data_IF_285502778717
#
_entry.id   IF_285502778717
#
_cell.length_a   1.000
_cell.length_b   1.000
_cell.length_c   1.000
_cell.angle_alpha   90.00
_cell.angle_beta   90.00
_cell.angle_gamma   90.00
#
_symmetry.space_group_name_H-M   'P 1'
#
loop_
_entity.id
_entity.type
_entity.pdbx_description
1 polymer ?
#
# COMPACT_ATOMS: atom_id res chain seq x y z
N UNK A 1 13.29 -43.71 -40.26
CA UNK A 1 12.70 -43.20 -39.00
C UNK A 1 12.89 -41.70 -38.79
N UNK A 2 11.73 -41.49 -38.29
CA UNK A 2 11.46 -39.87 -39.08
C UNK A 2 11.91 -38.82 -37.67
N UNK A 3 12.20 -37.50 -37.89
CA UNK A 3 12.15 -36.37 -38.11
C UNK A 3 11.77 -35.73 -36.41
N UNK A 4 12.88 -35.03 -35.50
CA UNK A 4 12.80 -33.55 -35.43
C UNK A 4 13.37 -33.27 -34.00
N UNK A 5 13.31 -31.93 -33.59
CA UNK A 5 15.08 -31.34 -33.80
C UNK A 5 15.22 -30.89 -32.22
N UNK A 6 16.25 -30.54 -31.49
CA UNK A 6 16.41 -29.99 -30.48
C UNK A 6 15.55 -27.94 -30.56
N UNK A 7 14.62 -28.05 -29.77
CA UNK A 7 14.06 -26.92 -29.56
C UNK A 7 15.11 -25.66 -28.81
N UNK A 8 15.32 -24.89 -28.97
CA UNK A 8 15.76 -24.44 -28.11
C UNK A 8 14.89 -23.54 -27.83
N UNK A 9 14.72 -23.89 -26.62
CA UNK A 9 14.17 -23.26 -25.11
C UNK A 9 14.77 -21.88 -24.70
N UNK A 10 14.56 -20.55 -25.48
CA UNK A 10 14.76 -19.65 -25.12
C UNK A 10 13.88 -19.26 -23.61
N UNK A 11 14.00 -19.87 -22.49
CA UNK A 11 13.77 -19.30 -21.28
C UNK A 11 14.39 -17.99 -20.74
N UNK A 12 13.54 -17.09 -21.71
CA UNK A 12 13.60 -15.70 -21.31
C UNK A 12 13.24 -15.49 -19.27
N UNK A 13 13.53 -16.30 -18.58
CA UNK A 13 13.24 -16.09 -17.44
C UNK A 13 13.61 -14.57 -16.75
N UNK A 14 12.37 -13.88 -16.92
CA UNK A 14 12.43 -12.77 -15.94
C UNK A 14 13.26 -12.89 -15.01
N UNK A 15 14.52 -12.74 -13.89
CA UNK A 15 14.81 -13.25 -12.52
C UNK A 15 13.82 -12.75 -11.42
N UNK A 16 13.18 -13.38 -10.65
CA UNK A 16 12.12 -13.00 -9.91
C UNK A 16 13.10 -11.57 -9.39
N UNK A 17 11.97 -10.36 -9.47
CA UNK A 17 12.32 -9.18 -8.82
C UNK A 17 12.13 -9.29 -7.78
N UNK A 18 13.46 -8.40 -7.01
CA UNK A 18 13.26 -8.62 -5.60
C UNK A 18 12.45 -7.49 -4.93
N UNK A 19 11.59 -6.89 -5.96
CA UNK A 19 10.37 -6.36 -5.27
C UNK A 19 8.91 -6.24 -5.54
N UNK A 20 7.91 -6.35 -4.87
CA UNK A 20 6.72 -6.51 -5.16
C UNK A 20 6.21 -5.58 -6.68
N UNK A 21 5.24 -6.58 -7.32
CA UNK A 21 4.77 -5.56 -8.34
C UNK A 21 3.59 -4.38 -8.06
N UNK A 22 3.29 -4.83 -7.32
CA UNK A 22 2.08 -3.90 -6.83
C UNK A 22 2.31 -3.38 -5.06
N UNK A 23 1.41 -2.35 -4.22
CA UNK A 23 1.44 -2.50 -2.89
C UNK A 23 0.77 -1.54 -3.20
N UNK A 24 -0.37 -1.60 -1.55
CA UNK A 24 -1.72 -1.50 -0.96
C UNK A 24 -1.48 -0.08 -0.16
N UNK A 25 -2.38 0.58 0.13
CA UNK A 25 -2.26 1.62 0.65
C UNK A 25 -3.92 2.03 1.25
N UNK A 26 -4.32 1.25 2.57
CA UNK A 26 -5.10 1.35 3.45
C UNK A 26 -5.59 2.68 3.66
N UNK A 27 -7.16 2.95 3.68
CA UNK A 27 -7.54 4.52 3.93
C UNK A 27 -9.14 4.44 4.04
N UNK A 28 -9.55 5.54 4.67
CA UNK A 28 -10.94 5.34 5.13
C UNK A 28 -12.03 5.78 4.19
N UNK A 29 -13.44 6.22 4.13
CA UNK A 29 -14.63 6.77 3.31
C UNK A 29 -13.92 8.31 3.13
N UNK A 30 -13.58 8.77 4.75
CA UNK A 30 -13.65 9.90 4.92
C UNK A 30 -12.49 10.48 3.99
N UNK A 31 -11.20 9.96 4.37
CA UNK A 31 -10.03 10.04 3.25
C UNK A 31 -10.05 9.72 2.29
N UNK A 32 -10.68 8.69 1.52
CA UNK A 32 -10.65 8.43 0.22
C UNK A 32 -11.11 9.74 -0.60
N UNK A 33 -12.44 10.40 -0.22
CA UNK A 33 -12.78 11.53 -0.57
C UNK A 33 -11.80 12.68 -0.78
N UNK A 34 -10.92 12.53 0.44
CA UNK A 34 -9.93 14.03 0.08
C UNK A 34 -9.46 13.93 -0.82
N UNK A 35 -8.33 12.38 -0.87
CA UNK A 35 -7.70 11.49 -1.43
C UNK A 35 -8.01 11.63 -3.39
N UNK A 36 -9.29 11.45 -4.05
CA UNK A 36 -10.18 11.70 -4.83
C UNK A 36 -10.06 12.78 -5.51
N UNK A 37 -10.60 13.75 -4.47
CA UNK A 37 -10.15 15.24 -4.72
C UNK A 37 -8.98 16.09 -5.00
N UNK A 38 -7.69 15.60 -4.34
CA UNK A 38 -6.53 16.38 -4.37
C UNK A 38 -5.84 15.53 -5.50
N UNK A 39 -6.16 14.23 -5.98
CA UNK A 39 -5.44 13.36 -6.57
C UNK A 39 -4.26 12.83 -6.33
N UNK A 40 -4.12 12.99 -5.25
CA UNK A 40 -2.92 12.50 -4.77
C UNK A 40 -2.92 11.69 -3.64
N UNK A 41 -1.78 10.11 -3.00
CA UNK A 41 -1.77 10.01 -1.19
C UNK A 41 -0.84 11.02 -0.83
N UNK A 42 -1.01 11.70 0.08
CA UNK A 42 -0.04 12.74 0.77
C UNK A 42 0.61 12.10 1.67
N UNK A 43 1.78 12.59 1.85
CA UNK A 43 2.83 12.05 3.34
C UNK A 43 1.54 12.42 4.77
N UNK A 44 1.88 11.44 5.95
CA UNK A 44 1.14 11.70 6.61
C UNK A 44 1.90 10.85 7.67
N UNK A 45 1.92 11.36 9.17
CA UNK A 45 2.55 10.98 10.06
C UNK A 45 1.85 9.92 10.26
N UNK A 46 3.00 9.02 10.73
CA UNK A 46 3.03 7.64 12.05
C UNK A 46 1.50 8.28 12.76
N UNK A 47 0.51 6.84 13.34
CA UNK A 47 -0.35 7.02 14.12
C UNK A 47 0.00 7.09 15.25
N UNK A 48 1.66 7.09 15.70
CA UNK A 48 2.34 7.65 17.39
C UNK A 48 3.02 9.34 16.85
N UNK A 49 2.13 10.21 17.30
CA UNK A 49 3.10 11.16 17.96
C UNK A 49 3.65 10.92 19.12
N UNK A 50 4.93 10.74 19.04
CA UNK A 50 5.35 10.86 19.92
C UNK A 50 6.77 11.86 20.18
N UNK A 51 6.88 12.62 19.39
CA UNK A 51 7.44 13.92 18.36
C UNK A 51 7.59 14.29 17.47
N UNK A 52 7.74 15.19 16.61
CA UNK A 52 7.79 15.53 15.47
C UNK A 52 9.03 15.10 14.66
N UNK A 53 9.89 14.70 15.29
CA UNK A 53 11.38 14.21 15.38
C UNK A 53 11.37 12.51 15.10
N UNK A 54 10.50 11.70 15.52
CA UNK A 54 10.47 10.48 15.44
C UNK A 54 9.18 9.66 14.59
N UNK A 55 8.32 10.52 13.99
CA UNK A 55 7.63 10.52 13.42
C UNK A 55 7.44 10.73 12.17
N UNK A 56 8.16 10.13 10.88
CA UNK A 56 8.84 10.93 9.76
C UNK A 56 7.48 10.98 8.61
N UNK A 57 6.83 12.21 7.97
CA UNK A 57 6.02 12.05 7.25
C UNK A 57 6.12 11.27 5.91
N UNK A 58 5.91 10.05 5.88
CA UNK A 58 5.81 9.47 4.52
C UNK A 58 4.05 8.38 3.62
N UNK A 59 3.94 8.05 2.92
CA UNK A 59 3.22 7.55 2.63
C UNK A 59 3.28 5.94 2.70
N UNK A 60 2.56 5.69 3.73
CA UNK A 60 2.41 4.19 4.28
C UNK A 60 1.72 3.32 3.20
N UNK A 61 2.45 2.23 3.09
CA UNK A 61 2.43 1.53 2.13
C UNK A 61 2.25 0.10 2.55
N UNK A 62 1.84 -1.43 1.88
CA UNK A 62 2.00 -2.62 2.30
C UNK A 62 2.14 -3.42 0.99
N UNK A 63 2.55 -4.70 0.93
CA UNK A 63 2.80 -5.31 0.13
C UNK A 63 1.44 -6.61 0.41
N UNK A 64 1.14 -6.78 1.36
CA UNK A 64 0.25 -7.44 2.13
C UNK A 64 -1.44 -7.26 1.76
N UNK A 65 -1.99 -8.02 1.18
CA UNK A 65 -3.52 -7.75 0.34
C UNK A 65 -4.22 -7.54 1.73
N UNK A 66 -4.28 -7.76 2.83
CA UNK A 66 -5.29 -7.84 3.84
C UNK A 66 -4.61 -6.84 5.09
N UNK A 67 -5.75 -5.85 5.81
CA UNK A 67 -5.70 -4.84 6.58
C UNK A 67 -5.12 -5.19 8.06
N UNK A 68 -5.34 -6.37 8.20
CA UNK A 68 -5.04 -6.88 9.69
C UNK A 68 -4.05 -6.52 10.04
N UNK A 69 -3.71 -5.99 11.30
CA UNK A 69 -2.39 -5.83 12.14
C UNK A 69 -1.40 -4.59 11.33
N UNK A 70 -2.31 -3.63 10.99
CA UNK A 70 -1.50 -2.54 9.98
C UNK A 70 -1.61 -0.85 11.16
N UNK A 71 -2.02 -1.59 12.16
CA UNK A 71 -1.95 -0.17 13.30
C UNK A 71 -2.94 0.85 12.23
N UNK A 72 -4.01 -0.12 11.15
CA UNK A 72 -5.35 1.20 10.98
C UNK A 72 -6.36 1.72 11.77
N UNK A 73 -6.34 0.94 12.86
CA UNK A 73 -7.69 1.16 13.58
C UNK A 73 -7.09 2.05 14.84
N UNK A 74 -7.72 2.91 15.34
CA UNK A 74 -6.97 3.30 16.57
C UNK A 74 -7.76 3.02 17.73
N UNK A 75 -9.38 2.49 17.46
CA UNK A 75 -10.40 2.02 18.62
C UNK A 75 -11.72 1.11 17.72
N UNK A 76 -12.13 -0.20 18.26
CA UNK A 76 -12.80 -0.53 17.56
C UNK A 76 -14.10 -0.18 17.62
N UNK A 77 -14.30 1.21 18.26
CA UNK A 77 -15.39 1.82 18.29
C UNK A 77 -15.71 2.94 17.08
N UNK A 78 -14.74 2.87 15.94
CA UNK A 78 -14.57 3.90 15.33
C UNK A 78 -15.71 4.02 14.74
N UNK A 79 -16.11 5.11 13.76
CA UNK A 79 -17.35 4.90 12.86
C UNK A 79 -16.64 4.55 11.64
N UNK A 80 -17.83 4.01 11.05
CA UNK A 80 -17.04 3.37 9.64
C UNK A 80 -16.60 4.17 8.43
N UNK A 81 -16.98 5.71 8.28
CA UNK A 81 -16.38 6.50 7.78
C UNK A 81 -14.81 6.62 7.83
N UNK A 82 -14.16 6.57 9.32
CA UNK A 82 -13.12 6.70 9.99
C UNK A 82 -12.46 5.17 9.61
N UNK A 83 -12.94 4.08 9.46
CA UNK A 83 -12.32 3.12 9.96
C UNK A 83 -11.63 2.97 8.44
N UNK A 84 -10.42 2.68 8.69
CA UNK A 84 -9.12 3.19 7.61
C UNK A 84 -8.99 1.61 6.72
N UNK A 85 -9.73 0.64 7.47
CA UNK A 85 -9.79 -1.10 6.68
C UNK A 85 -10.04 -0.91 5.75
N UNK A 86 -11.00 -0.79 5.27
CA UNK A 86 -12.34 -0.52 4.39
C UNK A 86 -11.91 -0.14 3.10
N UNK A 87 -10.92 0.85 2.56
CA UNK A 87 -10.98 1.20 1.41
C UNK A 87 -9.22 0.81 0.99
N UNK A 88 -9.04 0.42 0.01
CA UNK A 88 -7.72 0.35 -0.05
C UNK A 88 -7.36 0.64 -1.87
N UNK A 89 -5.94 1.36 -1.80
CA UNK A 89 -5.87 2.14 -3.24
C UNK A 89 -4.70 0.83 -3.59
N UNK A 90 -4.40 -0.15 -4.85
CA UNK A 90 -3.89 -0.33 -5.25
C UNK A 90 -2.70 0.30 -6.06
N UNK A 91 -1.66 0.45 -5.68
CA UNK A 91 -0.38 0.95 -6.61
C UNK A 91 0.83 0.60 -6.92
N UNK A 92 1.04 1.00 -8.31
CA UNK A 92 2.46 -0.14 -9.05
C UNK A 92 3.47 0.65 -8.33
N UNK A 93 4.70 -0.85 -8.25
CA UNK A 93 5.86 -0.25 -7.58
C UNK A 93 6.19 0.92 -8.95
N UNK A 94 6.68 1.32 -7.83
CA UNK A 94 8.17 3.06 -8.07
C UNK A 94 9.74 2.53 -7.58
N UNK A 95 10.55 2.70 -8.28
CA UNK A 95 12.22 3.05 -7.55
C UNK A 95 12.19 3.75 -6.36
N UNK A 96 11.53 4.38 -6.17
CA UNK A 96 11.89 5.34 -4.91
C UNK A 96 10.80 4.85 -3.70
N UNK A 97 10.06 4.09 -3.62
CA UNK A 97 9.33 3.30 -2.72
C UNK A 97 10.63 2.44 -1.89
N UNK A 98 10.45 2.23 -0.48
CA UNK A 98 11.28 2.02 0.19
C UNK A 98 10.67 0.93 1.23
N UNK A 99 11.38 -0.51 1.66
CA UNK A 99 11.20 -1.13 2.97
C UNK A 99 11.43 -0.45 4.18
N UNK A 100 10.36 -0.35 4.74
CA UNK A 100 9.80 0.52 5.48
C UNK A 100 11.30 0.40 7.11
N UNK A 101 11.53 -1.47 7.16
CA UNK A 101 12.21 -2.06 8.36
C UNK A 101 13.60 -1.32 7.88
N UNK A 102 14.78 -1.75 6.91
CA UNK A 102 15.30 -1.01 5.51
C UNK A 102 15.35 0.36 6.61
N UNK A 103 15.15 0.93 5.57
CA UNK A 103 14.55 2.36 5.64
C UNK A 103 14.61 3.35 6.86
N UNK A 104 13.85 2.99 8.00
CA UNK A 104 13.96 3.16 9.29
C UNK A 104 15.26 3.65 10.06
N UNK A 105 16.11 2.08 9.25
CA UNK A 105 17.75 2.49 10.09
C UNK A 105 18.59 3.33 9.30
N UNK A 106 18.56 3.61 8.05
CA UNK A 106 18.57 4.62 7.41
C UNK A 106 18.60 6.09 8.17
N UNK A 107 17.44 6.09 8.46
CA UNK A 107 17.11 7.63 8.71
C UNK A 107 17.09 7.40 10.10
N UNK A 108 18.41 6.62 11.09
CA UNK A 108 18.26 6.89 12.17
C UNK A 108 16.74 6.70 12.79
N UNK A 109 16.12 6.14 13.02
CA UNK A 109 14.98 5.67 13.81
C UNK A 109 15.30 5.00 14.92
N UNK A 110 15.47 5.14 16.68
CA UNK A 110 15.96 4.56 17.16
C UNK A 110 15.23 3.25 17.23
N UNK A 111 15.98 2.34 18.00
CA UNK A 111 15.20 0.77 17.89
C UNK A 111 14.28 1.18 18.96
N UNK A 112 14.01 1.79 19.96
CA UNK A 112 12.63 1.49 20.95
C UNK A 112 11.44 2.87 20.05
N UNK A 113 12.07 3.53 19.75
CA UNK A 113 10.76 3.91 18.92
C UNK A 113 10.27 3.33 17.56
N UNK A 114 11.06 2.57 17.07
CA UNK A 114 10.73 1.68 16.46
C UNK A 114 9.88 0.72 16.52
N UNK A 115 10.45 0.07 17.76
CA UNK A 115 9.60 -1.12 18.79
C UNK A 115 8.52 -0.85 19.44
N UNK A 116 8.09 0.61 19.91
CA UNK A 116 6.94 1.27 20.05
C UNK A 116 5.82 1.47 19.11
N UNK A 117 6.17 1.71 17.79
CA UNK A 117 5.38 2.20 16.24
C UNK A 117 5.11 0.69 16.07
N UNK A 118 5.82 -0.70 16.19
CA UNK A 118 5.47 -1.99 16.02
C UNK A 118 4.32 -2.36 16.84
N UNK A 119 4.42 -2.32 18.18
CA UNK A 119 3.72 -2.47 19.21
C UNK A 119 2.79 -1.91 18.74
N UNK A 120 2.66 -0.66 19.00
CA UNK A 120 1.35 0.13 18.96
C UNK A 120 0.46 -0.06 17.66
N UNK A 121 0.92 -0.36 16.40
CA UNK A 121 0.68 -0.98 15.34
C UNK A 121 -0.35 -2.33 15.48
N UNK A 122 0.07 -2.92 16.84
CA UNK A 122 -0.24 -4.76 16.62
C UNK A 122 0.45 -5.29 15.19
N UNK A 123 1.68 -4.73 15.08
CA UNK A 123 2.07 -5.27 13.83
C UNK A 123 3.48 -5.99 14.17
N UNK A 124 3.97 -6.83 14.86
CA UNK A 124 5.17 -7.55 15.27
C UNK A 124 5.51 -8.92 13.87
N UNK A 125 3.92 -9.09 12.89
CA UNK A 125 4.51 -10.34 12.03
C UNK A 125 4.37 -9.28 11.26
N UNK A 126 3.83 -8.40 10.37
CA UNK A 126 3.54 -7.87 9.54
C UNK A 126 4.58 -6.43 9.05
N UNK A 127 5.02 -5.59 9.89
CA UNK A 127 5.86 -4.76 9.50
C UNK A 127 7.08 -5.13 8.65
N UNK A 128 7.57 -5.98 8.11
CA UNK A 128 8.14 -6.36 7.06
C UNK A 128 7.67 -6.24 5.98
N UNK A 129 6.45 -6.34 6.23
CA UNK A 129 5.95 -5.74 4.48
C UNK A 129 5.38 -4.44 4.41
N UNK A 130 6.25 -3.75 5.34
CA UNK A 130 5.64 -2.72 5.22
C UNK A 130 6.54 -1.31 4.18
N UNK A 131 5.84 -0.65 3.33
CA UNK A 131 6.74 0.41 2.39
C UNK A 131 6.04 1.75 2.81
N UNK A 132 7.38 2.46 2.50
CA UNK A 132 7.38 4.07 2.92
C UNK A 132 7.33 4.87 1.08
N UNK A 133 6.56 5.48 1.01
CA UNK A 133 6.93 6.92 -0.16
C UNK A 133 7.43 7.89 1.14
N UNK A 134 8.34 8.86 0.36
CA UNK A 134 9.24 9.95 1.02
C UNK A 134 8.62 10.92 0.47
N UNK A 135 7.87 10.82 -1.18
CA UNK A 135 6.94 11.84 -1.71
C UNK A 135 5.26 11.36 -1.61
N UNK A 136 4.68 12.69 -2.32
CA UNK A 136 2.96 12.16 -2.65
C UNK A 136 2.88 11.23 -3.81
N UNK A 137 1.95 10.13 -3.74
CA UNK A 137 1.80 9.08 -4.55
C UNK A 137 0.52 9.96 -5.53
N UNK A 138 1.06 10.56 -6.99
CA UNK A 138 -0.25 10.60 -7.82
C UNK A 138 -1.18 9.47 -8.38
N UNK A 139 -2.05 10.13 -8.65
CA UNK A 139 -2.95 9.35 -9.03
C UNK A 139 -2.82 8.85 -10.33
N UNK A 140 -2.33 8.93 -11.17
CA UNK A 140 -1.00 7.89 -12.47
C UNK A 140 -0.77 6.55 -11.74
N UNK A 141 -0.19 6.50 -10.67
CA UNK A 141 0.30 5.70 -10.46
C UNK A 141 -0.07 4.22 -9.68
N UNK A 142 -1.73 4.54 -9.81
CA UNK A 142 -2.68 3.66 -8.59
C UNK A 142 -3.19 2.87 -9.76
N UNK A 143 -3.71 1.86 -9.50
CA UNK A 143 -4.19 0.60 -9.97
C UNK A 143 -5.84 0.38 -9.76
N UNK A 144 -5.94 0.38 -9.08
CA UNK A 144 -7.29 0.46 -8.09
C UNK A 144 -7.99 0.45 -6.86
N UNK A 145 -9.18 1.31 -6.70
CA UNK A 145 -9.63 1.42 -5.51
C UNK A 145 -10.82 0.78 -5.21
N UNK A 146 -10.46 -0.50 -4.26
CA UNK A 146 -11.70 -1.52 -4.22
C UNK A 146 -12.11 -1.15 -2.61
N UNK A 147 -13.30 -1.40 -2.71
CA UNK A 147 -13.92 -1.70 -0.93
C UNK A 147 -13.63 -3.13 -0.51
N UNK A 148 -12.77 -2.86 0.36
CA UNK A 148 -12.15 -4.52 0.85
C UNK A 148 -13.40 -5.51 1.52
N UNK A 149 -14.45 -5.16 1.91
CA UNK A 149 -15.49 -5.57 2.78
C UNK A 149 -16.30 -6.48 1.95
N UNK A 150 -16.73 -5.64 0.62
CA UNK A 150 -17.37 -6.62 -0.63
C UNK A 150 -16.25 -6.78 -1.52
N UNK A 151 -15.18 -6.82 -1.31
CA UNK A 151 -14.45 -7.13 -2.86
C UNK A 151 -14.68 -6.53 -4.20
N UNK A 152 -15.34 -5.54 -4.09
CA UNK A 152 -15.71 -4.80 -5.38
C UNK A 152 -15.09 -3.66 -5.55
N UNK A 153 -14.38 -3.72 -6.69
CA UNK A 153 -13.86 -2.45 -7.53
C UNK A 153 -14.64 -1.49 -7.96
N UNK A 154 -14.16 -0.21 -7.23
CA UNK A 154 -14.63 1.07 -7.49
C UNK A 154 -14.44 1.78 -8.65
N UNK A 155 -12.99 1.61 -8.94
CA UNK A 155 -12.07 2.55 -9.59
C UNK A 155 -10.90 1.56 -10.52
N UNK A 156 -11.10 1.51 -11.12
CA UNK A 156 -9.75 1.12 -12.12
C UNK A 156 -8.91 2.10 -13.19
N UNK A 157 -7.96 1.65 -12.93
CA UNK A 157 -7.20 2.62 -14.16
C UNK A 157 -7.09 1.76 -15.06
N UNK A 158 -7.76 2.64 -16.69
CA UNK A 158 -7.66 1.84 -18.04
C UNK A 158 -7.12 2.94 -18.72
N UNK A 159 -6.95 2.54 -19.75
CA UNK A 159 -6.70 3.93 -21.09
C UNK A 159 -6.19 5.43 -20.35
N UNK A 160 -5.46 5.47 -19.51
CA UNK A 160 -5.05 6.57 -19.13
C UNK A 160 -5.75 7.43 -18.12
N UNK A 161 -7.18 6.45 -17.94
CA UNK A 161 -8.01 7.18 -17.04
C UNK A 161 -7.97 6.18 -15.82
N UNK A 162 -8.85 6.71 -15.06
CA UNK A 162 -9.87 5.65 -13.83
C UNK A 162 -11.07 5.82 -14.48
N UNK A 163 -11.79 4.80 -14.12
CA UNK A 163 -12.98 4.58 -14.85
C UNK A 163 -13.54 4.14 -13.35
N UNK A 164 -15.05 4.81 -13.39
CA UNK A 164 -15.88 4.32 -12.24
C UNK A 164 -16.46 3.33 -12.56
N UNK A 165 -15.94 1.64 -12.06
CA UNK A 165 -16.88 0.12 -12.16
C UNK A 165 -18.38 0.41 -11.78
N UNK A 166 -19.26 0.60 -13.04
CA UNK A 166 -20.64 0.55 -12.65
C UNK A 166 -21.14 -1.14 -12.73
N UNK A 167 -21.30 -1.65 -11.19
CA UNK A 167 -22.11 -2.40 -11.72
C UNK A 167 -23.39 -2.44 -11.66
N UNK A 168 -23.68 -2.78 -13.20
CA UNK A 168 -24.67 -3.44 -13.00
C UNK A 168 -25.59 -4.38 -12.85
N UNK A 169 -26.63 -4.15 -11.23
CA UNK A 169 -27.21 -5.72 -10.82
C UNK A 169 -27.55 -6.75 -11.62
N UNK A 170 -27.35 -7.72 -11.62
CA UNK A 170 -27.85 -8.58 -12.08
C UNK A 170 -29.43 -9.01 -11.54
#
# INVERSE_FOLDING_TARGET
MVIKPEFAKSAGGKLPTTHPEVLFHFTSLFHLNRILTSKWITKTESNLTVSESVSPRVVWMTDVFTPDNHGLLFQDTMPDELNKTFYRISIRWNNHFKLWDKWSAEAGIKRETKRAIIETAGAQETYKSWYISEHNIPINDWVTIEDVRTGKVLFKWDNKKFIKISTHGL
#
